data_IF_507456044353
#
_entry.id   IF_507456044353
#
_cell.length_a   1.000
_cell.length_b   1.000
_cell.length_c   1.000
_cell.angle_alpha   90.00
_cell.angle_beta   90.00
_cell.angle_gamma   90.00
#
_symmetry.space_group_name_H-M   'P 1'
#
loop_
_entity.id
_entity.type
_entity.pdbx_description
1 polymer ?
#
# COMPACT_ATOMS: atom_id res chain seq x y z
N UNK A 1 -75.82 -21.25 2.42
CA UNK A 1 -75.04 -21.13 2.16
C UNK A 1 -74.21 -20.04 3.15
N UNK A 2 -73.13 -20.68 3.60
CA UNK A 2 -72.51 -20.19 4.74
C UNK A 2 -71.29 -18.73 4.75
N UNK A 3 -71.62 -17.86 4.84
CA UNK A 3 -70.60 -16.49 4.16
C UNK A 3 -69.76 -16.97 5.83
N UNK A 4 -68.28 -17.15 5.23
CA UNK A 4 -67.13 -17.61 6.29
C UNK A 4 -66.85 -15.99 6.42
N UNK A 5 -66.53 -15.55 7.48
CA UNK A 5 -66.32 -14.57 8.18
C UNK A 5 -64.92 -14.28 8.20
N UNK A 6 -64.42 -13.80 6.95
CA UNK A 6 -62.61 -13.60 6.96
C UNK A 6 -62.47 -12.71 8.13
N UNK A 7 -62.28 -13.15 9.39
CA UNK A 7 -61.49 -12.22 10.21
C UNK A 7 -60.31 -11.77 9.85
N UNK A 8 -60.04 -10.56 9.35
CA UNK A 8 -58.97 -9.69 9.28
C UNK A 8 -57.94 -9.74 10.27
N UNK A 9 -56.82 -10.34 10.76
CA UNK A 9 -56.00 -10.50 11.94
C UNK A 9 -55.32 -9.11 11.28
N UNK A 10 -55.57 -7.76 12.18
CA UNK A 10 -54.67 -6.78 12.18
C UNK A 10 -53.56 -6.98 13.21
N UNK A 11 -52.67 -6.74 13.38
CA UNK A 11 -50.93 -6.79 13.88
C UNK A 11 -51.37 -6.29 15.09
N UNK A 12 -50.88 -6.55 16.58
CA UNK A 12 -50.93 -5.68 17.68
C UNK A 12 -49.87 -5.00 17.64
N UNK A 13 -50.41 -3.86 18.44
CA UNK A 13 -49.74 -2.18 18.73
C UNK A 13 -48.15 -2.67 18.94
N UNK A 14 -48.33 -3.82 20.11
CA UNK A 14 -46.95 -4.31 20.65
C UNK A 14 -46.69 -5.22 19.47
N UNK A 15 -47.02 -5.52 18.70
CA UNK A 15 -46.17 -6.50 17.59
C UNK A 15 -45.06 -5.22 16.86
N UNK A 16 -45.87 -4.49 16.33
CA UNK A 16 -45.66 -3.36 15.55
C UNK A 16 -44.47 -2.41 16.30
N UNK A 17 -44.52 -2.45 17.31
CA UNK A 17 -43.68 -1.53 18.66
C UNK A 17 -42.06 -2.35 18.13
N UNK A 18 -42.61 -3.90 18.62
CA UNK A 18 -41.30 -4.89 18.84
C UNK A 18 -41.01 -5.07 16.98
N UNK A 19 -41.67 -5.07 16.19
CA UNK A 19 -40.89 -5.32 14.45
C UNK A 19 -40.04 -4.32 14.45
N UNK A 20 -40.99 -2.67 15.29
CA UNK A 20 -39.73 -1.34 14.44
C UNK A 20 -38.47 -1.03 15.46
N UNK A 21 -38.94 -1.58 16.48
CA UNK A 21 -37.66 -1.65 17.49
C UNK A 21 -36.44 -2.62 17.41
N UNK A 22 -36.91 -3.94 16.79
CA UNK A 22 -35.32 -5.11 15.98
C UNK A 22 -35.28 -4.44 14.78
N UNK A 23 -35.99 -4.20 13.61
CA UNK A 23 -35.83 -3.01 12.67
C UNK A 23 -34.75 -1.88 12.81
N UNK A 24 -35.44 -0.89 13.55
CA UNK A 24 -33.93 0.25 13.60
C UNK A 24 -32.74 -0.27 14.41
N UNK A 25 -32.43 -1.08 15.41
CA UNK A 25 -31.58 -1.58 15.94
C UNK A 25 -30.48 -2.64 14.53
N UNK A 26 -31.30 -2.94 13.81
CA UNK A 26 -30.72 -3.93 12.67
C UNK A 26 -30.22 -2.72 12.06
N UNK A 27 -30.75 -1.47 11.75
CA UNK A 27 -30.69 -0.57 10.96
C UNK A 27 -29.05 0.08 11.05
N UNK A 28 -29.07 0.47 13.20
CA UNK A 28 -28.34 0.84 13.80
C UNK A 28 -26.43 0.31 13.32
N UNK A 29 -26.85 -1.15 13.40
CA UNK A 29 -25.63 -2.07 13.10
C UNK A 29 -25.26 -2.27 11.91
N UNK A 30 -25.76 -2.17 10.73
CA UNK A 30 -25.84 -2.18 9.36
C UNK A 30 -25.08 -0.95 8.71
N UNK A 31 -25.44 0.42 9.81
CA UNK A 31 -24.73 1.46 9.46
C UNK A 31 -23.33 1.45 10.45
N UNK A 32 -22.82 0.68 11.16
CA UNK A 32 -21.74 0.73 11.86
C UNK A 32 -21.07 -0.20 11.08
N UNK A 33 -21.19 -0.95 10.71
CA UNK A 33 -20.43 -1.87 9.75
C UNK A 33 -20.11 -1.48 8.11
N UNK A 34 -20.87 -0.81 7.36
CA UNK A 34 -20.47 0.24 6.29
C UNK A 34 -19.51 0.81 6.54
N UNK A 35 -19.22 1.64 7.80
CA UNK A 35 -17.89 3.04 7.65
C UNK A 35 -16.96 1.71 8.41
N UNK A 36 -16.83 0.76 9.06
CA UNK A 36 -15.79 -0.51 8.99
C UNK A 36 -15.09 -0.97 7.27
N UNK A 37 -16.39 -1.23 6.87
CA UNK A 37 -15.77 -1.83 5.44
C UNK A 37 -15.33 -0.94 4.53
N UNK A 38 -15.97 0.20 4.44
CA UNK A 38 -15.18 1.53 3.82
C UNK A 38 -13.19 1.56 4.22
N UNK A 39 -13.70 1.80 5.69
CA UNK A 39 -12.38 1.78 6.13
C UNK A 39 -11.21 0.62 5.71
N UNK A 40 -11.85 -0.74 5.87
CA UNK A 40 -10.91 -1.89 5.63
C UNK A 40 -10.92 -1.68 4.03
N UNK A 41 -11.78 -1.55 2.83
CA UNK A 41 -11.49 -1.45 1.34
C UNK A 41 -10.47 -0.29 1.15
N UNK A 42 -10.47 0.84 2.00
CA UNK A 42 -8.64 1.85 1.68
C UNK A 42 -7.79 1.24 1.70
N UNK A 43 -7.85 0.44 3.18
CA UNK A 43 -6.46 -0.09 3.61
C UNK A 43 -5.98 -0.91 2.99
N UNK A 44 -6.94 -1.93 2.32
CA UNK A 44 -6.55 -2.63 1.37
C UNK A 44 -5.84 -2.45 0.37
N UNK A 45 -6.66 -1.59 -0.50
CA UNK A 45 -6.38 -0.98 -1.67
C UNK A 45 -4.80 0.10 -1.50
N UNK A 46 -4.46 0.98 -0.58
CA UNK A 46 -3.33 1.28 -0.62
C UNK A 46 -2.06 0.47 -0.27
N UNK A 47 -2.54 -0.97 0.46
CA UNK A 47 -1.31 -1.85 0.31
C UNK A 47 -1.22 -2.67 -0.83
N UNK A 48 -2.19 -2.73 -1.80
CA UNK A 48 -2.36 -3.34 -3.45
C UNK A 48 -1.15 -2.10 -4.60
N UNK A 49 -1.40 -0.56 -3.76
CA UNK A 49 -0.88 -0.08 -4.41
C UNK A 49 0.30 0.11 -4.18
N UNK A 50 1.23 0.17 -3.09
CA UNK A 50 2.40 -0.16 -2.51
C UNK A 50 2.97 -1.44 -3.13
N UNK A 51 2.30 -2.62 -3.18
CA UNK A 51 3.03 -4.05 -3.50
C UNK A 51 3.05 -3.80 -4.75
N UNK A 52 2.47 -2.93 -5.60
CA UNK A 52 2.49 -2.77 -7.42
C UNK A 52 3.80 -1.86 -7.10
N UNK A 53 4.13 -0.56 -6.72
CA UNK A 53 5.47 -0.05 -7.00
C UNK A 53 6.28 -0.76 -6.30
N UNK A 54 6.58 -1.53 -5.17
CA UNK A 54 7.66 -2.38 -4.73
C UNK A 54 8.14 -3.30 -5.79
N UNK A 55 7.37 -3.99 -6.57
CA UNK A 55 7.24 -5.15 -7.79
C UNK A 55 8.35 -4.26 -8.89
N UNK A 56 7.75 -2.96 -9.22
CA UNK A 56 7.79 -1.96 -10.89
C UNK A 56 9.63 -1.74 -10.09
N UNK A 57 9.46 -1.10 -8.56
CA UNK A 57 11.35 -0.48 -8.38
C UNK A 57 11.97 -1.57 -8.02
N UNK A 58 11.43 -2.66 -7.44
CA UNK A 58 12.31 -4.26 -7.56
C UNK A 58 12.62 -4.68 -8.88
N UNK A 59 11.98 -4.70 -9.60
CA UNK A 59 12.26 -4.37 -11.55
C UNK A 59 12.83 -3.42 -12.03
N UNK A 60 13.02 -2.73 -11.84
CA UNK A 60 13.91 -1.39 -12.51
C UNK A 60 15.44 -1.86 -11.46
N UNK A 61 15.36 -2.47 -10.36
CA UNK A 61 16.59 -2.44 -9.78
C UNK A 61 17.50 -3.44 -10.10
N UNK A 62 16.39 -4.89 -10.68
CA UNK A 62 17.11 -6.00 -11.41
C UNK A 62 17.19 -5.63 -12.67
N UNK A 63 16.95 -4.94 -13.24
CA UNK A 63 17.33 -4.54 -14.74
C UNK A 63 18.05 -3.31 -14.98
N UNK A 64 18.75 -2.91 -13.92
CA UNK A 64 20.00 -2.11 -13.93
C UNK A 64 21.08 -2.03 -14.59
N UNK A 65 21.51 -1.16 -14.98
CA UNK A 65 22.98 -1.08 -16.11
C UNK A 65 24.08 -0.06 -15.73
N UNK A 66 24.98 0.03 -15.94
CA UNK A 66 25.97 0.74 -15.78
C UNK A 66 25.81 1.79 -17.06
N UNK A 67 26.13 2.53 -16.38
CA UNK A 67 26.08 4.68 -16.92
C UNK A 67 27.79 4.53 -17.24
N UNK A 68 28.13 5.76 -17.61
CA UNK A 68 29.12 6.02 -18.26
C UNK A 68 30.09 6.43 -17.30
N UNK A 69 29.74 6.69 -16.16
CA UNK A 69 30.69 7.09 -15.07
C UNK A 69 30.23 5.55 -13.97
N UNK A 70 30.12 4.63 -14.43
CA UNK A 70 30.07 3.58 -13.51
C UNK A 70 29.36 3.12 -12.45
N UNK A 71 28.51 3.96 -12.52
CA UNK A 71 27.00 4.03 -11.49
C UNK A 71 25.81 3.19 -12.20
N UNK A 72 25.51 1.99 -11.42
CA UNK A 72 24.01 1.53 -11.83
C UNK A 72 23.00 2.69 -11.73
N UNK A 73 22.36 2.51 -12.56
CA UNK A 73 20.41 3.22 -12.07
C UNK A 73 19.66 2.37 -12.82
N UNK A 74 18.72 2.42 -11.94
CA UNK A 74 17.11 1.89 -12.24
C UNK A 74 16.71 2.42 -13.59
N UNK A 75 15.82 0.96 -14.42
CA UNK A 75 15.16 0.95 -15.88
C UNK A 75 14.20 2.04 -15.45
N UNK A 76 13.74 2.74 -16.81
CA UNK A 76 12.71 3.46 -16.77
C UNK A 76 12.67 4.50 -15.90
N UNK A 77 11.32 4.69 -15.38
CA UNK A 77 10.68 5.95 -14.91
C UNK A 77 11.55 5.89 -13.58
N UNK A 78 12.79 4.76 -12.81
CA UNK A 78 13.10 4.78 -11.60
C UNK A 78 14.41 5.67 -11.95
N UNK A 79 15.18 6.37 -13.31
CA UNK A 79 16.78 6.38 -13.48
C UNK A 79 16.84 7.34 -11.87
N UNK A 80 16.12 7.60 -10.91
CA UNK A 80 16.50 8.60 -10.17
C UNK A 80 17.33 7.64 -8.72
N UNK A 81 17.01 6.44 -9.06
CA UNK A 81 17.77 5.32 -7.91
C UNK A 81 18.88 5.06 -8.82
N UNK A 82 19.53 5.33 -8.18
CA UNK A 82 21.58 5.50 -8.77
C UNK A 82 22.13 4.76 -7.48
N UNK A 83 23.35 4.04 -7.39
CA UNK A 83 24.08 3.96 -6.61
C UNK A 83 25.49 3.26 -7.77
N UNK A 84 26.41 3.53 -6.57
CA UNK A 84 28.05 2.92 -6.88
C UNK A 84 28.11 1.82 -6.18
N UNK A 85 29.47 1.14 -6.28
CA UNK A 85 29.89 -0.34 -5.48
C UNK A 85 29.68 0.08 -4.14
N UNK A 86 29.63 1.18 -3.44
CA UNK A 86 28.91 1.19 -1.84
C UNK A 86 28.08 1.45 -1.56
N UNK A 87 27.69 1.51 -0.43
CA UNK A 87 26.25 1.41 0.14
C UNK A 87 25.73 2.72 -0.24
N UNK A 88 24.21 2.37 -0.93
CA UNK A 88 23.57 3.94 -1.12
C UNK A 88 21.64 3.78 -0.77
N UNK A 89 21.38 4.60 -0.59
CA UNK A 89 20.26 4.98 0.41
C UNK A 89 19.40 5.92 -0.44
N UNK A 90 18.05 5.64 -1.20
CA UNK A 90 17.24 6.36 -2.02
C UNK A 90 16.27 6.58 -1.94
N UNK A 91 15.75 7.59 -1.08
CA UNK A 91 14.17 8.02 -0.97
C UNK A 91 13.50 8.56 -2.29
N UNK A 92 12.26 7.62 -2.67
CA UNK A 92 11.63 7.97 -3.73
C UNK A 92 10.16 8.38 -3.19
N UNK A 93 9.62 9.58 -3.50
CA UNK A 93 8.00 9.46 -3.69
C UNK A 93 6.97 9.43 -4.61
N UNK A 94 6.27 8.23 -4.32
CA UNK A 94 5.40 7.68 -5.33
C UNK A 94 3.96 8.30 -5.73
N UNK A 95 3.51 8.19 -6.66
CA UNK A 95 2.22 8.24 -7.05
C UNK A 95 1.14 6.92 -6.61
N UNK A 96 0.07 7.04 -6.71
CA UNK A 96 -1.21 5.80 -6.35
C UNK A 96 -0.61 4.77 -7.51
N UNK A 97 -0.12 5.34 -8.26
CA UNK A 97 0.53 4.34 -9.62
C UNK A 97 1.67 3.45 -9.62
N UNK A 98 2.12 4.16 -8.27
CA UNK A 98 3.36 3.11 -7.65
C UNK A 98 4.65 3.97 -8.92
N UNK A 99 4.74 4.85 -9.95
CA UNK A 99 5.65 5.59 -10.44
C UNK A 99 6.16 7.11 -9.21
N UNK A 100 7.38 7.52 -9.85
CA UNK A 100 8.42 8.12 -8.88
C UNK A 100 7.54 9.71 -9.11
N UNK A 101 6.85 10.51 -8.32
CA UNK A 101 6.18 11.77 -8.73
C UNK A 101 6.81 12.60 -8.85
N UNK A 102 6.62 13.70 -10.16
CA UNK A 102 7.06 14.73 -10.57
C UNK A 102 6.48 15.97 -9.98
N UNK A 103 5.50 16.32 -8.78
CA UNK A 103 5.79 17.27 -7.72
C UNK A 103 4.74 17.11 -6.86
N UNK A 104 4.47 17.80 -6.04
CA UNK A 104 3.67 17.68 -4.58
C UNK A 104 2.88 16.93 -4.53
N UNK A 105 1.70 17.10 -5.75
CA UNK A 105 0.23 17.04 -5.14
C UNK A 105 -0.09 14.88 -5.73
N UNK A 106 0.92 14.87 -6.25
CA UNK A 106 0.66 13.36 -7.18
C UNK A 106 1.25 12.48 -5.78
N UNK A 107 1.82 13.10 -4.53
CA UNK A 107 2.69 12.02 -3.90
C UNK A 107 1.61 11.45 -3.15
N UNK A 108 1.48 9.83 -3.12
CA UNK A 108 0.56 9.03 -2.22
C UNK A 108 1.54 8.05 -1.11
N UNK A 109 2.42 7.98 -1.63
CA UNK A 109 3.52 6.65 -1.01
C UNK A 109 5.21 7.50 -1.22
N UNK A 110 5.95 6.49 0.06
CA UNK A 110 7.34 6.99 -0.31
C UNK A 110 8.00 6.06 -0.10
N UNK A 111 8.55 5.19 -0.38
CA UNK A 111 9.59 4.50 -0.92
C UNK A 111 11.45 4.40 -0.06
N UNK A 112 11.91 3.80 0.53
CA UNK A 112 13.33 3.69 0.68
C UNK A 112 13.75 2.37 -0.21
N UNK A 113 14.90 2.79 -0.31
CA UNK A 113 16.00 2.07 -1.06
C UNK A 113 17.35 1.84 -1.04
N UNK A 114 17.61 0.72 -0.21
CA UNK A 114 18.82 1.23 0.40
C UNK A 114 19.96 -0.44 -0.40
N UNK A 115 20.83 -0.01 -0.70
CA UNK A 115 21.78 -1.08 -1.84
C UNK A 115 22.86 -1.09 -0.50
N UNK A 116 22.93 -2.76 -0.10
CA UNK A 116 24.28 -3.19 0.27
C UNK A 116 25.88 -2.92 -0.32
N UNK A 117 26.72 -2.65 0.06
CA UNK A 117 28.29 -3.08 -0.35
C UNK A 117 28.44 -4.24 -1.05
N UNK A 118 28.49 -4.95 -2.23
CA UNK A 118 28.93 -5.75 -2.63
C UNK A 118 29.96 -6.05 -2.34
N UNK A 119 30.38 -7.31 -2.23
CA UNK A 119 31.50 -8.37 -1.26
C UNK A 119 32.96 -7.93 -2.51
N UNK A 120 32.62 -8.25 -3.72
CA UNK A 120 32.91 -8.24 -4.85
C UNK A 120 32.39 -7.17 -6.27
N UNK A 121 33.39 -7.17 -7.01
CA UNK A 121 32.66 -6.51 -8.58
C UNK A 121 31.81 -6.67 -9.21
N UNK A 122 31.87 -7.69 -9.09
CA UNK A 122 30.53 -9.24 -10.09
C UNK A 122 30.44 -9.41 -9.28
N UNK A 123 29.74 -9.68 -8.17
CA UNK A 123 29.17 -10.27 -6.77
C UNK A 123 27.63 -10.05 -6.99
N UNK A 124 26.32 -11.09 -6.79
CA UNK A 124 25.56 -10.78 -6.67
C UNK A 124 25.29 -9.15 -5.42
N UNK A 125 24.27 -8.72 -5.64
CA UNK A 125 24.12 -7.48 -4.82
C UNK A 125 22.65 -7.60 -4.19
N UNK A 126 22.39 -6.52 -3.41
CA UNK A 126 20.96 -7.19 -1.76
C UNK A 126 20.76 -5.45 -2.03
N UNK A 127 19.52 -5.49 -2.55
CA UNK A 127 18.76 -4.19 -1.98
C UNK A 127 17.41 -4.42 -0.73
N UNK A 128 17.46 -3.31 -0.31
CA UNK A 128 16.16 -3.24 0.78
C UNK A 128 15.20 -2.44 -0.03
N UNK A 129 14.10 -3.00 -0.11
CA UNK A 129 12.78 -2.17 -0.89
C UNK A 129 12.17 -1.87 0.12
N UNK A 130 11.17 -1.05 0.52
CA UNK A 130 10.76 -0.28 1.81
C UNK A 130 9.93 0.37 0.76
N UNK A 131 8.34 0.30 1.27
CA UNK A 131 7.04 1.00 0.61
C UNK A 131 6.41 1.54 2.13
N UNK A 132 6.03 2.96 2.26
CA UNK A 132 5.22 3.40 3.22
C UNK A 132 4.19 4.04 3.07
N UNK A 133 2.72 4.04 3.52
CA UNK A 133 2.17 5.17 3.46
C UNK A 133 1.50 5.72 4.27
N UNK A 134 0.71 7.13 4.68
CA UNK A 134 0.57 7.91 3.50
C UNK A 134 2.20 8.51 3.05
N UNK A 135 2.38 9.44 2.02
CA UNK A 135 3.72 10.12 1.71
C UNK A 135 3.98 10.87 2.78
N UNK A 136 3.47 11.22 3.84
CA UNK A 136 4.53 11.70 5.51
C UNK A 136 4.54 10.55 6.07
N UNK A 137 5.02 9.81 5.57
CA UNK A 137 5.86 8.31 6.36
C UNK A 137 7.09 8.98 6.40
N UNK A 138 7.92 8.87 7.41
CA UNK A 138 9.32 9.36 7.83
C UNK A 138 10.21 7.51 8.32
N UNK A 139 10.69 7.87 7.40
CA UNK A 139 11.98 6.36 7.90
C UNK A 139 13.19 7.29 9.20
N UNK A 140 12.53 6.25 10.03
CA UNK A 140 13.60 6.28 11.44
C UNK A 140 14.81 5.66 11.21
N UNK A 141 16.37 5.91 10.68
CA UNK A 141 17.09 5.53 10.66
C UNK A 141 17.68 3.99 11.97
N UNK A 142 17.25 4.95 13.06
CA UNK A 142 18.06 4.14 14.50
C UNK A 142 16.90 2.90 14.72
N UNK A 143 15.73 2.96 14.09
CA UNK A 143 15.39 1.67 14.54
C UNK A 143 14.90 0.99 12.75
N UNK A 144 15.32 1.10 11.81
CA UNK A 144 15.24 0.44 10.72
C UNK A 144 13.50 0.62 10.34
N UNK A 145 12.60 1.58 10.69
CA UNK A 145 11.36 1.32 10.78
C UNK A 145 10.59 2.58 10.21
N UNK A 146 9.30 2.79 9.55
CA UNK A 146 8.61 3.74 9.31
C UNK A 146 7.86 4.07 10.58
N UNK A 147 8.13 5.52 10.39
CA UNK A 147 7.07 6.72 11.50
C UNK A 147 6.18 7.15 11.11
N UNK A 148 5.38 7.85 11.52
CA UNK A 148 3.72 8.37 11.17
C UNK A 148 3.06 7.80 9.82
N UNK A 149 3.79 6.24 9.41
CA UNK A 149 2.67 5.30 8.24
C UNK A 149 1.69 4.70 9.18
N UNK A 150 0.35 4.42 8.40
CA UNK A 150 -0.40 3.90 8.45
C UNK A 150 -0.65 2.22 8.31
N UNK A 151 0.63 2.20 7.25
CA UNK A 151 1.24 1.26 6.95
C UNK A 151 2.66 0.76 6.05
N UNK A 152 3.61 0.01 6.17
CA UNK A 152 4.25 -0.21 4.91
C UNK A 152 4.30 -1.92 4.48
N UNK A 153 5.44 -2.07 3.39
CA UNK A 153 5.70 -3.13 3.19
C UNK A 153 7.22 -3.06 2.71
N UNK A 154 7.74 -4.36 3.25
CA UNK A 154 9.51 -4.44 3.03
C UNK A 154 9.96 -5.85 2.28
N UNK A 155 10.60 -5.75 1.24
CA UNK A 155 11.40 -6.88 0.49
C UNK A 155 13.03 -6.84 0.43
N UNK A 156 13.60 -7.83 0.53
CA UNK A 156 14.59 -8.05 -0.16
C UNK A 156 14.89 -8.40 -1.20
N UNK A 157 15.62 -7.45 -2.38
CA UNK A 157 15.95 -8.20 -3.37
C UNK A 157 16.98 -8.46 -3.99
N UNK A 158 17.62 -9.50 -3.85
CA UNK A 158 18.75 -9.57 -4.80
C UNK A 158 19.10 -9.59 -6.11
N UNK A 159 19.69 -9.32 -6.97
CA UNK A 159 20.11 -9.08 -8.58
C UNK A 159 21.59 -8.53 -8.69
N UNK A 160 22.02 -8.79 -9.82
CA UNK A 160 23.38 -9.12 -10.67
C UNK A 160 23.17 -7.91 -11.06
N UNK A 161 24.19 -7.21 -11.15
CA UNK A 161 23.74 -5.91 -12.26
C UNK A 161 24.65 -6.22 -13.76
N UNK A 162 23.52 -5.90 -15.00
CA UNK A 162 24.35 -6.22 -16.10
C UNK A 162 25.35 -4.96 -15.86
N UNK A 163 26.87 -5.48 -16.81
CA UNK A 163 28.03 -4.70 -17.34
C UNK A 163 27.06 -3.64 -18.57
#
# INVERSE_FOLDING_TARGET
>A
MKTLNERRAGFSLVEVALALGIAAFCLLTLVGLLSVGFNSMGSSRRTAEASTAMVQIANAIRGASANSAGQYQGLGAFSNISWNKASSVTNIELTSGGLPSAGPSEKSHVARVQILPATNSLGARTAFVSVAWPNAAQWDEQRSTWTHAEGSISTWVVFMPSL
#
